data_IF_907833700814
#
_entry.id   IF_907833700814
#
_cell.length_a   1.000
_cell.length_b   1.000
_cell.length_c   1.000
_cell.angle_alpha   90.00
_cell.angle_beta   90.00
_cell.angle_gamma   90.00
#
_symmetry.space_group_name_H-M   'P 1'
#
loop_
_entity.id
_entity.type
_entity.pdbx_description
1 polymer ?
#
# COMPACT_ATOMS: atom_id res chain seq x y z
N UNK A 1 -6.48 -8.14 -23.90
CA UNK A 1 -6.26 -6.63 -23.56
C UNK A 1 -4.70 -6.86 -23.05
N UNK A 2 -3.57 -6.19 -24.01
CA UNK A 2 -1.97 -6.74 -23.23
C UNK A 2 -2.42 -5.60 -22.12
N UNK A 3 -1.13 -6.22 -21.29
CA UNK A 3 -1.39 -5.48 -20.20
C UNK A 3 -0.13 -4.02 -20.38
N UNK A 4 0.50 -4.42 -21.03
CA UNK A 4 1.76 -3.09 -21.75
C UNK A 4 0.60 -2.21 -22.55
N UNK A 5 -0.35 -2.73 -23.14
CA UNK A 5 -1.35 -1.39 -23.76
C UNK A 5 -2.02 -0.54 -22.60
N UNK A 6 -2.64 -1.54 -21.45
CA UNK A 6 -3.10 -1.42 -20.54
C UNK A 6 -2.56 -0.23 -19.81
N UNK A 7 -1.56 -0.37 -19.57
CA UNK A 7 -0.37 0.69 -18.64
C UNK A 7 -0.16 1.73 -19.81
N UNK A 8 0.05 1.58 -20.72
CA UNK A 8 0.22 3.24 -22.16
C UNK A 8 -0.70 3.95 -21.77
N UNK A 9 -2.67 3.01 -21.98
CA UNK A 9 -3.57 4.22 -21.36
C UNK A 9 -3.90 4.67 -20.49
N UNK A 10 -3.42 4.02 -19.14
CA UNK A 10 -3.23 4.96 -17.78
C UNK A 10 -2.23 5.46 -17.73
N UNK A 11 -0.94 5.22 -18.06
CA UNK A 11 0.08 6.57 -18.09
C UNK A 11 -0.73 7.98 -18.87
N UNK A 12 -1.25 8.10 -19.71
CA UNK A 12 -1.17 9.18 -20.60
C UNK A 12 -2.53 9.82 -19.91
N UNK A 13 -3.55 8.88 -19.37
CA UNK A 13 -4.71 9.40 -18.68
C UNK A 13 -4.41 10.20 -17.41
N UNK A 14 -3.09 9.69 -16.62
CA UNK A 14 -2.63 10.06 -15.15
C UNK A 14 -1.93 11.34 -15.68
N UNK A 15 -1.23 11.83 -17.00
CA UNK A 15 -0.38 13.15 -16.95
C UNK A 15 -1.35 13.88 -17.19
N UNK A 16 -2.69 13.68 -17.86
CA UNK A 16 -3.46 14.98 -17.72
C UNK A 16 -4.77 15.11 -16.47
N UNK A 17 -4.08 14.08 -15.71
CA UNK A 17 -4.92 13.88 -14.63
C UNK A 17 -4.49 15.28 -13.81
N UNK A 18 -2.86 15.07 -13.98
CA UNK A 18 -2.50 16.36 -12.81
C UNK A 18 -3.08 17.79 -13.57
N UNK A 19 -3.27 17.89 -14.26
CA UNK A 19 -4.01 19.50 -15.07
C UNK A 19 -5.20 19.55 -13.98
N UNK A 20 -6.25 18.89 -14.24
CA UNK A 20 -7.58 18.57 -14.29
C UNK A 20 -7.65 19.17 -12.77
N UNK A 21 -6.96 18.63 -11.51
CA UNK A 21 -6.63 18.78 -10.25
C UNK A 21 -6.34 20.33 -10.16
N UNK A 22 -5.28 20.69 -10.80
CA UNK A 22 -4.58 21.78 -10.76
C UNK A 22 -5.86 22.93 -11.17
N UNK A 23 -6.52 22.97 -12.33
CA UNK A 23 -7.90 23.64 -12.42
C UNK A 23 -8.68 23.91 -11.87
N UNK A 24 -9.22 22.58 -11.49
CA UNK A 24 -10.81 22.51 -10.27
C UNK A 24 -9.86 23.32 -9.15
N UNK A 25 -8.92 23.57 -8.28
CA UNK A 25 -8.39 24.07 -7.30
C UNK A 25 -8.15 25.18 -7.19
N UNK A 26 -7.96 26.06 -8.76
CA UNK A 26 -8.02 26.98 -8.98
C UNK A 26 -9.35 27.71 -9.50
N UNK A 27 -10.41 27.15 -9.77
CA UNK A 27 -11.73 27.47 -9.78
C UNK A 27 -12.54 27.41 -8.70
N UNK A 28 -11.80 26.69 -7.26
CA UNK A 28 -12.53 26.62 -6.26
C UNK A 28 -11.85 27.87 -5.47
N UNK A 29 -10.70 28.10 -5.89
CA UNK A 29 -9.80 29.73 -5.13
C UNK A 29 -10.43 30.61 -5.96
N UNK A 30 -10.99 30.65 -6.86
CA UNK A 30 -11.88 32.03 -7.43
C UNK A 30 -13.53 31.84 -7.11
N UNK A 31 -13.82 31.11 -6.55
CA UNK A 31 -15.31 31.14 -5.97
C UNK A 31 -15.10 31.39 -4.54
N UNK A 32 -14.05 30.83 -3.97
CA UNK A 32 -13.97 31.50 -2.47
C UNK A 32 -13.39 32.32 -2.22
N UNK A 33 -13.24 33.29 -2.87
CA UNK A 33 -12.36 34.59 -2.72
C UNK A 33 -13.73 35.43 -3.82
N UNK A 34 -14.67 35.19 -3.43
CA UNK A 34 -16.27 35.62 -3.83
C UNK A 34 -16.55 35.94 -2.30
N UNK A 35 -17.37 37.05 -1.90
CA UNK A 35 -17.75 37.97 -1.28
C UNK A 35 -18.96 37.23 0.09
N UNK A 36 -19.82 37.13 -1.27
CA UNK A 36 -21.27 36.62 -1.53
C UNK A 36 -21.56 34.86 -1.62
N UNK A 37 -20.74 34.18 -1.72
CA UNK A 37 -20.56 32.35 -1.04
C UNK A 37 -21.25 32.18 -0.08
N UNK A 38 -22.15 31.42 -0.16
CA UNK A 38 -23.00 30.53 0.64
C UNK A 38 -22.10 29.96 1.89
N UNK A 39 -22.63 29.97 3.25
CA UNK A 39 -21.37 29.29 3.83
C UNK A 39 -21.28 28.02 3.91
N UNK A 40 -22.37 27.42 3.63
CA UNK A 40 -22.71 25.77 3.07
C UNK A 40 -21.70 25.36 2.03
N UNK A 41 -21.85 26.32 1.07
CA UNK A 41 -20.98 26.08 -0.15
C UNK A 41 -19.48 26.29 0.25
N UNK A 42 -19.27 27.59 0.88
CA UNK A 42 -17.55 27.45 1.51
C UNK A 42 -17.18 26.18 2.07
N UNK A 43 -18.02 25.71 3.16
CA UNK A 43 -17.60 24.47 3.34
C UNK A 43 -16.98 23.46 3.05
N UNK A 44 -17.96 22.56 1.83
CA UNK A 44 -17.98 22.12 0.69
C UNK A 44 -16.61 22.22 -0.14
N UNK A 45 -16.46 23.33 -0.41
CA UNK A 45 -15.35 23.67 -1.44
C UNK A 45 -13.93 23.64 -0.40
N UNK A 46 -13.96 23.52 0.57
CA UNK A 46 -12.73 23.99 1.46
C UNK A 46 -12.59 22.32 1.65
N UNK A 47 -13.48 21.36 1.69
CA UNK A 47 -13.30 19.53 1.52
C UNK A 47 -13.07 19.35 0.74
N UNK A 48 -13.76 19.62 -0.71
CA UNK A 48 -13.33 19.46 -1.71
C UNK A 48 -11.92 19.66 -1.90
N UNK A 49 -11.27 20.75 -2.07
CA UNK A 49 -9.87 21.22 -1.42
C UNK A 49 -8.74 20.14 -1.30
N UNK A 50 -9.21 19.79 -0.07
CA UNK A 50 -8.19 18.89 0.68
C UNK A 50 -8.33 17.59 -0.20
N UNK A 51 -9.83 17.05 -0.58
CA UNK A 51 -10.11 15.50 -1.29
C UNK A 51 -9.23 15.41 -2.42
N UNK A 52 -9.48 17.04 -3.17
CA UNK A 52 -8.31 17.06 -5.08
C UNK A 52 -7.06 17.02 -4.12
N UNK A 53 -6.38 17.41 -3.42
CA UNK A 53 -5.28 17.41 -2.88
C UNK A 53 -4.89 16.12 -2.75
N UNK A 54 -5.04 15.52 -1.83
CA UNK A 54 -4.98 13.80 -1.69
C UNK A 54 -4.92 12.77 -2.92
N UNK A 55 -6.01 13.72 -3.72
CA UNK A 55 -5.81 12.69 -5.18
C UNK A 55 -5.08 12.53 -6.03
N UNK A 56 -4.10 14.20 -5.75
CA UNK A 56 -2.99 14.66 -6.86
C UNK A 56 -2.03 14.10 -5.93
N UNK A 57 -1.89 14.22 -5.16
CA UNK A 57 -0.44 13.78 -3.90
C UNK A 57 -0.63 12.20 -4.20
N UNK A 58 -1.94 11.41 -4.29
CA UNK A 58 -1.56 9.66 -4.51
C UNK A 58 -1.08 9.68 -6.22
N UNK A 59 -1.96 10.31 -6.89
CA UNK A 59 -1.53 10.28 -8.16
C UNK A 59 0.24 10.25 -8.79
N UNK A 60 0.86 11.29 -8.26
CA UNK A 60 1.91 11.66 -8.30
C UNK A 60 2.63 10.29 -7.92
N UNK A 61 2.54 9.66 -6.98
CA UNK A 61 3.13 8.63 -6.62
C UNK A 61 2.35 7.03 -7.13
N UNK A 62 1.61 7.26 -7.74
CA UNK A 62 1.21 5.91 -8.68
C UNK A 62 2.01 6.16 -9.64
N UNK A 63 2.30 7.54 -10.57
CA UNK A 63 3.05 7.98 -11.50
C UNK A 63 4.47 7.85 -11.73
N UNK A 64 5.09 8.38 -10.39
CA UNK A 64 6.07 8.03 -10.59
C UNK A 64 6.73 6.74 -10.30
N UNK A 65 7.53 6.12 -11.57
CA UNK A 65 8.17 4.81 -11.17
C UNK A 65 9.05 4.36 -10.28
N UNK A 66 9.17 5.48 -10.06
CA UNK A 66 10.37 4.93 -8.17
C UNK A 66 9.93 5.29 -7.33
N UNK A 67 8.77 5.85 -7.07
CA UNK A 67 7.60 5.71 -5.94
C UNK A 67 8.04 4.53 -5.27
N UNK A 68 8.08 4.39 -3.43
CA UNK A 68 7.94 3.12 -2.79
C UNK A 68 6.74 2.59 -2.96
N UNK A 69 6.00 3.29 -3.50
CA UNK A 69 4.31 2.39 -3.93
C UNK A 69 4.46 1.32 -4.85
N UNK A 70 6.13 1.64 -5.77
CA UNK A 70 5.67 0.40 -6.67
C UNK A 70 6.77 -0.81 -6.24
N UNK A 71 7.24 -1.08 -5.54
CA UNK A 71 8.57 -1.78 -4.90
C UNK A 71 7.69 -2.47 -3.60
N UNK A 72 6.88 -2.29 -3.03
CA UNK A 72 5.89 -2.63 -2.03
C UNK A 72 4.13 -3.28 -2.49
N UNK A 73 3.79 -2.54 -3.36
CA UNK A 73 2.38 -2.78 -4.45
C UNK A 73 2.60 -4.11 -5.33
N UNK A 74 1.39 -4.89 -5.56
CA UNK A 74 1.34 -5.53 -6.72
C UNK A 74 0.81 -5.04 -7.77
N UNK A 75 1.07 -5.46 -9.33
CA UNK A 75 0.25 -4.23 -10.51
C UNK A 75 -0.98 -4.45 -10.04
N UNK A 76 -1.51 -5.44 -9.49
CA UNK A 76 -3.27 -5.65 -9.73
C UNK A 76 -3.56 -4.89 -8.21
N UNK A 77 -2.53 -4.29 -7.33
CA UNK A 77 -3.19 -3.31 -6.37
C UNK A 77 -3.12 -2.11 -6.81
N UNK A 78 -1.71 -1.81 -7.82
CA UNK A 78 -1.42 -0.69 -8.38
C UNK A 78 -2.49 -0.33 -9.60
N UNK A 79 -3.24 -1.26 -10.53
CA UNK A 79 -4.25 -1.20 -10.84
C UNK A 79 -5.79 -0.77 -10.59
N UNK A 80 -5.75 -1.28 -9.18
CA UNK A 80 -6.88 -0.68 -8.86
C UNK A 80 -7.15 0.45 -7.91
N UNK A 81 -6.11 0.95 -7.52
CA UNK A 81 -5.79 2.46 -7.20
C UNK A 81 -5.64 3.23 -8.24
N UNK A 82 -4.99 2.87 -9.29
CA UNK A 82 -4.66 3.70 -10.72
C UNK A 82 -7.05 4.16 -11.06
N UNK A 83 -7.86 2.92 -10.99
CA UNK A 83 -9.17 3.22 -10.97
C UNK A 83 -9.70 3.95 -10.49
N UNK A 84 -9.50 3.77 -9.05
CA UNK A 84 -10.46 4.43 -8.25
C UNK A 84 -9.69 6.41 -8.59
N UNK A 85 -8.68 7.01 -8.48
CA UNK A 85 -8.03 7.83 -8.88
C UNK A 85 -8.36 8.56 -9.99
N UNK A 86 -8.48 7.83 -11.20
CA UNK A 86 -8.95 8.11 -12.71
C UNK A 86 -10.55 8.85 -12.48
N UNK A 87 -11.45 7.85 -11.67
CA UNK A 87 -12.67 8.46 -11.35
C UNK A 87 -12.67 9.62 -10.37
N UNK A 88 -12.16 9.93 -9.54
CA UNK A 88 -11.24 10.79 -8.56
C UNK A 88 -10.93 11.77 -9.66
N UNK A 89 -9.73 11.82 -11.10
CA UNK A 89 -10.03 12.77 -11.67
C UNK A 89 -11.20 13.60 -12.41
N UNK A 90 -12.16 12.33 -12.82
CA UNK A 90 -13.30 12.72 -14.05
C UNK A 90 -14.04 13.74 -13.24
N UNK A 91 -14.34 13.32 -12.42
CA UNK A 91 -15.29 14.01 -10.89
C UNK A 91 -14.86 15.58 -10.67
N UNK A 92 -13.52 15.77 -10.86
CA UNK A 92 -12.91 16.56 -10.38
C UNK A 92 -13.15 17.45 -11.97
N UNK A 93 -12.67 16.88 -12.48
CA UNK A 93 -12.63 17.66 -14.20
C UNK A 93 -14.20 18.19 -14.07
N UNK A 94 -15.41 17.59 -14.27
CA UNK A 94 -16.44 17.84 -14.24
C UNK A 94 -16.99 18.64 -12.99
N UNK A 95 -16.48 18.75 -11.79
CA UNK A 95 -16.45 19.66 -11.08
C UNK A 95 -15.87 21.52 -11.66
N UNK A 96 -14.73 21.23 -12.00
CA UNK A 96 -13.38 22.62 -12.78
C UNK A 96 -14.92 22.54 -14.13
N UNK A 97 -15.01 21.99 -14.63
CA UNK A 97 -16.37 22.25 -16.35
C UNK A 97 -17.25 23.01 -15.65
N UNK A 98 -18.21 22.73 -14.19
CA UNK A 98 -19.06 23.41 -13.75
C UNK A 98 -19.24 24.24 -13.27
N UNK A 99 -17.71 24.87 -12.68
CA UNK A 99 -17.49 25.83 -11.93
C UNK A 99 -17.22 26.91 -13.15
N UNK A 100 -16.52 26.35 -14.19
CA UNK A 100 -15.63 27.71 -15.02
C UNK A 100 -17.05 27.79 -16.04
N UNK A 101 -17.96 26.87 -16.15
CA UNK A 101 -18.97 27.31 -16.81
C UNK A 101 -19.94 28.73 -15.96
N UNK A 102 -19.68 29.10 -14.75
CA UNK A 102 -20.15 30.31 -14.15
C UNK A 102 -18.99 31.39 -14.27
N UNK A 103 -17.66 31.19 -15.21
CA UNK A 103 -17.08 32.54 -15.13
C UNK A 103 -17.29 32.58 -16.61
N UNK A 104 -17.73 34.02 -16.60
CA UNK A 104 -17.75 34.79 -17.92
C UNK A 104 -16.81 35.10 -18.93
N UNK A 105 -16.45 34.32 -19.54
CA UNK A 105 -15.20 34.09 -21.00
C UNK A 105 -15.23 35.37 -21.26
N UNK A 106 -13.84 35.82 -20.76
CA UNK A 106 -13.48 36.62 -21.65
C UNK A 106 -13.23 37.10 -23.15
N UNK A 107 -14.07 37.79 -23.58
CA UNK A 107 -14.41 37.80 -24.61
C UNK A 107 -13.69 39.01 -25.31
N UNK A 108 -12.36 39.71 -24.52
CA UNK A 108 -11.64 40.97 -24.99
C UNK A 108 -10.51 40.97 -23.74
N UNK A 109 -9.26 41.57 -24.02
CA UNK A 109 -7.96 41.56 -23.11
C UNK A 109 -8.21 43.32 -22.54
N UNK A 110 -9.46 43.39 -21.82
CA UNK A 110 -9.26 45.53 -21.23
C UNK A 110 -10.05 45.16 -20.14
N UNK A 111 -9.00 45.51 -18.88
CA UNK A 111 -9.97 45.56 -17.79
C UNK A 111 -9.71 44.37 -16.60
N UNK A 112 -9.17 44.39 -15.50
CA UNK A 112 -8.99 43.34 -14.76
C UNK A 112 -10.36 43.44 -13.39
N UNK A 113 -10.26 44.54 -13.50
CA UNK A 113 -11.18 45.63 -12.51
C UNK A 113 -12.58 45.13 -12.56
N UNK A 114 -13.39 45.24 -13.74
CA UNK A 114 -14.78 45.01 -14.40
C UNK A 114 -15.12 43.34 -14.71
N UNK A 115 -13.79 42.86 -14.78
CA UNK A 115 -14.55 41.31 -14.76
C UNK A 115 -14.66 40.71 -13.48
N UNK A 116 -14.22 41.04 -12.30
CA UNK A 116 -14.82 40.96 -10.74
C UNK A 116 -16.19 40.78 -10.71
N UNK A 117 -16.09 42.00 -10.84
CA UNK A 117 -17.90 42.89 -10.79
C UNK A 117 -18.80 41.52 -12.20
N UNK A 118 -18.60 41.56 -13.13
CA UNK A 118 -19.50 40.89 -13.77
C UNK A 118 -19.51 39.33 -13.49
N UNK A 119 -18.68 38.94 -12.66
CA UNK A 119 -18.82 37.44 -12.23
C UNK A 119 -19.13 37.48 -11.17
N UNK A 120 -19.33 38.40 -10.13
CA UNK A 120 -20.26 38.12 -9.42
C UNK A 120 -22.20 38.68 -9.61
N UNK A 121 -21.64 39.12 -10.65
CA UNK A 121 -23.38 39.56 -11.12
C UNK A 121 -23.84 38.52 -11.72
N UNK A 122 -22.73 37.39 -12.96
CA UNK A 122 -22.92 36.40 -12.87
C UNK A 122 -23.56 35.29 -12.16
N UNK A 123 -22.53 35.18 -11.36
CA UNK A 123 -22.44 34.53 -10.08
C UNK A 123 -24.23 34.29 -9.23
N UNK A 124 -23.74 35.71 -8.97
CA UNK A 124 -25.77 36.11 -8.12
C UNK A 124 -26.92 35.73 -9.44
N UNK A 125 -26.46 35.54 -10.25
CA UNK A 125 -27.62 35.61 -11.44
C UNK A 125 -27.97 34.03 -11.68
N UNK A 126 -26.62 33.61 -12.22
CA UNK A 126 -26.74 31.86 -12.26
C UNK A 126 -26.66 30.98 -11.09
N UNK A 127 -26.70 31.57 -9.70
CA UNK A 127 -26.85 31.01 -8.33
C UNK A 127 -28.55 30.72 -8.09
N UNK A 128 -29.14 30.19 -9.21
CA UNK A 128 -30.49 29.40 -8.71
C UNK A 128 -29.91 28.33 -7.99
N UNK A 129 -31.10 28.01 -6.86
CA UNK A 129 -30.69 27.52 -5.88
C UNK A 129 -30.34 25.64 -6.54
N UNK A 130 -30.46 25.61 -8.37
CA UNK A 130 -30.58 24.22 -8.83
C UNK A 130 -28.80 24.42 -9.08
N UNK A 131 -27.81 25.17 -9.40
CA UNK A 131 -26.65 24.92 -9.97
C UNK A 131 -25.79 25.44 -8.55
N UNK A 132 -26.17 25.61 -7.36
CA UNK A 132 -25.45 25.16 -5.96
C UNK A 132 -25.49 23.94 -5.58
N UNK A 133 -27.20 23.28 -5.89
CA UNK A 133 -27.57 21.62 -5.62
C UNK A 133 -26.40 21.02 -6.17
N UNK A 134 -25.84 21.55 -7.67
CA UNK A 134 -24.89 20.07 -8.37
C UNK A 134 -23.54 20.85 -8.19
N UNK A 135 -23.30 21.77 -8.05
CA UNK A 135 -21.99 21.81 -7.07
C UNK A 135 -21.69 21.21 -6.10
N UNK A 136 -22.52 21.32 -4.65
CA UNK A 136 -22.54 20.81 -3.85
C UNK A 136 -23.00 19.33 -4.08
N UNK A 137 -23.42 18.52 -5.09
CA UNK A 137 -23.49 16.79 -5.46
C UNK A 137 -22.16 16.53 -6.02
N UNK A 138 -21.74 17.34 -6.75
CA UNK A 138 -19.84 17.26 -7.57
C UNK A 138 -18.86 17.22 -6.18
N UNK A 139 -19.15 18.15 -5.70
CA UNK A 139 -18.26 17.90 -4.48
C UNK A 139 -18.38 16.98 -3.55
N UNK A 140 -19.61 16.38 -3.34
CA UNK A 140 -19.85 14.86 -2.46
C UNK A 140 -19.15 13.55 -2.92
N UNK A 141 -19.75 13.83 -4.26
CA UNK A 141 -18.73 12.43 -5.17
C UNK A 141 -17.34 12.56 -4.80
N UNK A 142 -16.44 13.76 -4.86
CA UNK A 142 -15.17 13.65 -4.88
C UNK A 142 -14.88 13.38 -3.37
N UNK A 143 -15.58 13.80 -2.67
CA UNK A 143 -15.74 13.17 -1.23
C UNK A 143 -15.71 11.73 -0.81
N UNK A 144 -17.06 11.21 -1.71
CA UNK A 144 -16.87 9.84 -1.53
C UNK A 144 -16.10 9.00 -2.23
N UNK A 145 -15.17 9.37 -3.09
CA UNK A 145 -14.33 8.94 -3.89
C UNK A 145 -12.80 8.93 -3.21
N UNK A 146 -12.51 10.12 -2.15
CA UNK A 146 -11.60 10.41 -1.77
C UNK A 146 -11.57 8.72 -0.45
N UNK A 147 -12.95 8.76 0.05
CA UNK A 147 -13.25 7.49 1.09
C UNK A 147 -13.41 6.41 0.27
N UNK A 148 -13.53 6.10 -0.58
CA UNK A 148 -13.29 5.03 -1.69
C UNK A 148 -11.92 4.68 -1.59
N UNK A 149 -10.64 5.53 -1.73
CA UNK A 149 -9.47 5.36 -2.14
C UNK A 149 -8.83 4.98 -0.92
N UNK A 150 -9.63 5.37 0.30
CA UNK A 150 -8.90 5.26 2.19
C UNK A 150 -9.33 4.26 2.00
N UNK A 151 -10.15 3.47 1.96
CA UNK A 151 -10.51 1.88 2.28
C UNK A 151 -10.35 0.93 1.04
N UNK A 152 -9.74 1.45 -0.07
CA UNK A 152 -8.98 0.13 -0.78
C UNK A 152 -7.47 0.33 -0.34
N UNK A 153 -6.87 1.49 0.33
CA UNK A 153 -5.77 1.36 0.71
C UNK A 153 -5.68 0.85 1.86
N UNK A 154 -6.80 0.59 2.93
CA UNK A 154 -6.90 -0.13 4.15
C UNK A 154 -6.89 -1.80 3.63
N UNK A 155 -7.64 -1.41 2.59
CA UNK A 155 -7.63 -3.18 1.95
C UNK A 155 -6.46 -4.08 1.43
N UNK A 156 -5.64 -2.92 0.95
CA UNK A 156 -4.29 -3.03 0.02
C UNK A 156 -3.37 -3.62 1.39
N UNK A 157 -3.68 -2.69 2.70
CA UNK A 157 -2.88 -2.34 3.95
C UNK A 157 -2.72 -4.16 4.15
N UNK A 158 -3.95 -4.44 4.52
CA UNK A 158 -4.74 -5.91 5.21
C UNK A 158 -4.06 -7.32 4.07
N UNK A 159 -4.19 -6.91 2.67
CA UNK A 159 -3.59 -7.97 1.67
C UNK A 159 -2.03 -7.84 2.52
N UNK A 160 -1.37 -6.96 2.29
CA UNK A 160 0.04 -6.85 2.54
C UNK A 160 0.52 -7.61 4.03
N UNK A 161 -0.38 -7.24 4.80
CA UNK A 161 -0.29 -8.10 6.41
C UNK A 161 -0.18 -9.51 6.46
N UNK A 162 -1.33 -9.79 5.42
CA UNK A 162 -1.56 -11.71 5.52
C UNK A 162 -0.77 -12.38 4.78
N UNK A 163 -0.39 -11.59 3.87
CA UNK A 163 1.19 -12.07 2.66
C UNK A 163 2.22 -11.83 3.30
N UNK A 164 2.53 -10.78 4.30
CA UNK A 164 3.71 -11.12 5.10
C UNK A 164 3.78 -12.26 5.99
N UNK A 165 2.30 -12.11 6.93
CA UNK A 165 2.00 -13.40 8.30
C UNK A 165 2.69 -14.68 7.01
N UNK A 166 2.13 -14.92 6.25
CA UNK A 166 2.28 -16.15 5.28
C UNK A 166 3.31 -16.48 4.94
N UNK A 167 4.24 -15.40 4.87
CA UNK A 167 5.71 -15.49 4.71
C UNK A 167 6.49 -15.99 5.59
N UNK A 168 6.38 -15.17 7.10
CA UNK A 168 7.09 -15.11 8.09
C UNK A 168 6.84 -17.34 8.37
N UNK A 169 5.73 -17.40 8.46
CA UNK A 169 4.78 -18.45 8.90
C UNK A 169 5.81 -20.03 7.67
N UNK A 170 5.96 -19.46 6.74
CA UNK A 170 6.31 -20.25 5.59
C UNK A 170 8.02 -20.27 6.18
N UNK A 171 8.42 -18.94 6.06
CA UNK A 171 10.25 -19.36 6.42
C UNK A 171 10.25 -20.01 7.89
N UNK A 172 9.34 -19.60 8.71
CA UNK A 172 9.65 -20.16 10.31
C UNK A 172 9.28 -22.06 10.01
N UNK A 173 8.56 -22.26 9.62
CA UNK A 173 8.06 -23.31 9.44
C UNK A 173 9.64 -24.30 8.61
N UNK A 174 9.96 -23.94 7.31
CA UNK A 174 11.54 -23.96 6.47
C UNK A 174 12.74 -24.13 8.01
N UNK A 175 13.17 -23.12 8.63
CA UNK A 175 13.74 -22.96 9.63
C UNK A 175 13.86 -24.07 10.62
N UNK A 176 12.75 -24.26 11.03
CA UNK A 176 12.05 -25.52 11.80
C UNK A 176 12.15 -26.70 11.52
N UNK A 177 12.21 -27.21 10.42
CA UNK A 177 12.31 -28.35 9.46
C UNK A 177 13.49 -28.71 9.17
N UNK A 178 14.66 -27.98 8.75
CA UNK A 178 16.05 -27.60 8.88
C UNK A 178 16.72 -27.82 10.18
N UNK A 179 16.86 -27.10 11.08
CA UNK A 179 16.81 -27.58 12.38
C UNK A 179 16.80 -28.96 13.12
N UNK A 180 15.15 -29.47 12.97
CA UNK A 180 15.21 -30.73 13.17
C UNK A 180 15.79 -31.52 12.41
N UNK A 181 16.01 -31.62 11.12
CA UNK A 181 16.94 -32.08 10.43
C UNK A 181 18.42 -32.32 10.63
N UNK A 182 18.92 -31.01 10.91
CA UNK A 182 20.31 -31.09 11.33
C UNK A 182 20.18 -31.70 12.91
N UNK A 183 19.78 -32.00 13.75
CA UNK A 183 19.67 -32.07 15.04
C UNK A 183 19.16 -33.77 14.92
N UNK A 184 18.94 -34.04 14.44
CA UNK A 184 18.23 -35.30 13.56
C UNK A 184 19.66 -36.30 13.09
N UNK A 185 19.95 -35.59 12.40
CA UNK A 185 21.74 -35.35 12.09
C UNK A 185 22.33 -35.90 13.09
N UNK A 186 22.70 -35.01 13.86
CA UNK A 186 24.03 -34.46 14.92
C UNK A 186 23.54 -35.67 16.04
N UNK A 187 21.95 -36.23 16.37
CA UNK A 187 22.29 -37.26 17.46
C UNK A 187 22.88 -38.47 16.19
N UNK A 188 22.52 -38.64 15.36
CA UNK A 188 23.15 -40.19 14.28
C UNK A 188 24.35 -40.07 14.42
N UNK A 189 25.12 -38.86 14.46
CA UNK A 189 26.86 -38.36 14.86
C UNK A 189 27.39 -38.73 15.66
N UNK A 190 26.46 -38.79 17.02
CA UNK A 190 27.04 -38.24 18.31
C UNK A 190 26.81 -40.07 18.64
N UNK A 191 25.85 -40.14 18.78
CA UNK A 191 25.35 -41.51 19.06
C UNK A 191 26.28 -42.81 19.11
N UNK A 192 26.86 -43.37 17.96
CA UNK A 192 27.85 -44.08 17.62
C UNK A 192 29.16 -43.58 18.84
N UNK A 193 29.80 -42.45 18.36
CA UNK A 193 30.68 -41.60 19.81
C UNK A 193 30.58 -41.93 21.24
N UNK A 194 29.21 -41.60 21.43
CA UNK A 194 28.84 -42.01 22.65
C UNK A 194 29.24 -43.34 23.10
N UNK A 195 28.73 -44.59 22.18
CA UNK A 195 28.96 -45.97 22.53
C UNK A 195 30.23 -46.27 22.36
N UNK A 196 30.97 -45.83 21.89
CA UNK A 196 32.61 -46.23 22.00
C UNK A 196 32.42 -47.09 20.34
N UNK A 197 32.01 -47.01 19.24
CA UNK A 197 31.78 -47.28 18.43
C UNK A 197 32.82 -46.76 17.30
N UNK A 198 33.13 -45.21 17.51
CA UNK A 198 33.33 -44.11 16.74
C UNK A 198 34.44 -43.54 17.75
N UNK A 199 35.39 -43.20 17.69
CA UNK A 199 36.44 -42.00 18.14
C UNK A 199 36.53 -40.83 18.42
N UNK A 200 35.66 -40.01 17.19
CA UNK A 200 35.91 -38.64 17.11
C UNK A 200 34.60 -38.41 16.29
N UNK A 201 33.86 -37.48 16.48
CA UNK A 201 32.61 -36.94 15.36
C UNK A 201 33.32 -36.08 13.99
N UNK A 202 32.96 -36.36 13.14
CA UNK A 202 33.51 -35.30 11.89
C UNK A 202 33.24 -33.85 12.23
N UNK A 203 34.09 -33.24 11.52
CA UNK A 203 34.05 -31.65 11.52
C UNK A 203 33.09 -31.11 11.21
N UNK A 204 32.40 -31.37 10.33
CA UNK A 204 30.89 -30.84 9.68
C UNK A 204 30.49 -30.71 10.75
N UNK A 205 29.65 -32.20 11.68
CA UNK A 205 28.71 -32.03 12.84
C UNK A 205 29.02 -31.93 14.44
N UNK A 206 30.84 -31.57 14.38
CA UNK A 206 31.44 -30.69 15.26
C UNK A 206 31.01 -29.04 15.46
N UNK A 207 31.02 -28.50 13.63
CA UNK A 207 30.53 -27.33 13.92
C UNK A 207 29.18 -26.85 14.50
N UNK A 208 28.32 -28.13 13.70
CA UNK A 208 26.58 -27.42 13.95
C UNK A 208 26.56 -28.19 15.58
N UNK A 209 26.88 -28.52 15.75
CA UNK A 209 27.07 -28.80 17.44
C UNK A 209 27.43 -27.17 17.98
N UNK A 210 28.12 -27.16 17.62
CA UNK A 210 28.76 -25.70 18.69
C UNK A 210 27.73 -24.34 18.06
N UNK A 211 27.12 -24.17 17.03
CA UNK A 211 26.34 -23.20 16.40
C UNK A 211 24.23 -23.77 17.27
N UNK A 212 24.12 -24.63 17.66
CA UNK A 212 23.49 -24.98 18.70
C UNK A 212 22.94 -24.08 19.75
N UNK A 213 21.95 -23.72 19.85
CA UNK A 213 21.52 -23.24 21.05
C UNK A 213 21.39 -23.81 22.10
N UNK A 214 21.34 -23.27 23.50
CA UNK A 214 20.97 -23.79 24.71
C UNK A 214 20.39 -24.99 25.06
N UNK A 215 18.63 -24.18 24.07
CA UNK A 215 17.74 -25.29 24.22
C UNK A 215 17.84 -26.12 23.26
N UNK A 216 18.05 -26.14 22.09
CA UNK A 216 18.25 -27.01 21.39
C UNK A 216 19.55 -28.24 21.67
N UNK A 217 20.57 -27.72 22.92
CA UNK A 217 21.23 -28.64 23.20
C UNK A 217 20.82 -29.69 24.05
N UNK A 218 19.93 -28.63 25.20
CA UNK A 218 19.49 -29.50 26.12
C UNK A 218 18.40 -30.50 25.84
N UNK A 219 17.84 -30.34 24.36
CA UNK A 219 16.75 -31.51 23.59
C UNK A 219 17.32 -32.17 23.20
N UNK A 220 18.81 -32.09 22.23
CA UNK A 220 19.34 -33.18 21.88
C UNK A 220 19.71 -34.19 23.15
N UNK A 221 20.47 -33.71 24.03
CA UNK A 221 21.15 -34.13 25.43
C UNK A 221 19.41 -35.20 26.09
N UNK A 222 18.69 -34.40 26.28
CA UNK A 222 17.63 -35.53 26.72
C UNK A 222 17.24 -36.71 25.96
N UNK A 223 16.94 -36.22 24.38
CA UNK A 223 16.79 -37.19 23.24
C UNK A 223 18.25 -38.72 23.12
N UNK A 224 19.43 -37.99 23.63
CA UNK A 224 20.36 -39.20 23.43
C UNK A 224 20.71 -39.79 24.44
N UNK A 225 19.56 -39.18 26.20
CA UNK A 225 19.51 -40.06 26.90
C UNK A 225 18.78 -40.82 26.92
N UNK A 226 17.81 -40.75 26.74
CA UNK A 226 16.50 -41.69 26.09
C UNK A 226 16.57 -42.89 25.14
N UNK A 227 17.82 -42.42 23.91
CA UNK A 227 18.06 -43.66 23.19
C UNK A 227 19.21 -44.56 24.54
N UNK A 228 20.33 -43.83 24.62
CA UNK A 228 20.91 -45.00 25.81
C UNK A 228 20.40 -45.71 26.74
N UNK A 229 19.11 -45.38 26.97
CA UNK A 229 18.45 -45.86 28.68
C UNK A 229 17.16 -47.07 27.52
N UNK A 230 17.10 -46.66 26.57
CA UNK A 230 16.25 -48.13 25.41
C UNK A 230 17.01 -48.99 24.75
N UNK A 231 18.58 -48.48 25.04
CA UNK A 231 19.87 -49.78 24.43
C UNK A 231 20.90 -49.76 25.22
N UNK A 232 20.66 -50.13 26.42
CA UNK A 232 21.43 -50.85 27.32
C UNK A 232 23.07 -51.93 27.43
N UNK A 233 22.70 -52.20 25.90
CA UNK A 233 23.26 -53.40 26.26
C UNK A 233 24.33 -53.18 24.37
N UNK A 234 24.26 -52.07 23.98
CA UNK A 234 25.12 -51.64 23.30
C UNK A 234 26.09 -50.64 23.87
N UNK A 235 25.88 -50.19 25.01
CA UNK A 235 26.75 -49.75 26.18
C UNK A 235 28.15 -50.87 26.59
N UNK A 236 27.19 -51.87 27.21
CA UNK A 236 28.42 -52.76 27.59
C UNK A 236 28.85 -53.58 26.88
N UNK A 237 28.74 -53.78 25.38
CA UNK A 237 29.75 -54.39 24.76
C UNK A 237 31.18 -53.41 24.14
N UNK A 238 30.68 -51.86 24.01
CA UNK A 238 31.61 -50.81 24.40
C UNK A 238 32.97 -51.22 25.32
N UNK A 239 32.67 -50.91 26.71
CA UNK A 239 33.16 -51.46 27.54
C UNK A 239 33.86 -53.07 27.88
N UNK A 240 33.59 -53.85 26.87
CA UNK A 240 34.19 -55.17 26.77
C UNK A 240 35.76 -55.27 26.14
N UNK A 241 36.32 -54.25 25.07
CA UNK A 241 37.01 -54.15 24.22
C UNK A 241 38.05 -53.11 24.94
#
# INVERSE_FOLDING_TARGET
MDPVSAIGLAASSLQLASFAFTAALRSIKLVKDLKDVPAKLRICLADAEKSIHRLSDLQSMLTDPNSKLHQILSTAQILRLKTVVQDGHDATEALHKKLQALLPLPRRPQAATRSRDRFISAWKSVVSLGMEKEVEDAIRRIQRLSDEISRELQVISLESQVNIRQHIDSVSRREHELTRAELQSLRYAVLPVMTGQTRTMCVIDQTVAIRLSDTDKSDLTRHLCEALMNHPSALRESCDI
#
